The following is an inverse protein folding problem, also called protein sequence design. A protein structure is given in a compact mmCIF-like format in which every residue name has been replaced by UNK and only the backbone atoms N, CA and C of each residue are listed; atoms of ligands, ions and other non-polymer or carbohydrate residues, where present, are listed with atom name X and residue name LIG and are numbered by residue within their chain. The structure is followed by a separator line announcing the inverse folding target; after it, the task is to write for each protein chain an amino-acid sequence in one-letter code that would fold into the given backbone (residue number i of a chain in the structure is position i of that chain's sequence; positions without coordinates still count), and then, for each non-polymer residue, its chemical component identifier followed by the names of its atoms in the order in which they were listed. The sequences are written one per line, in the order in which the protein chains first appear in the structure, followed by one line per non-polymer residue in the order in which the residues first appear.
data_IF_791755239708
#
_entry.id   IF_791755239708
#
_cell.length_a   1.000
_cell.length_b   1.000
_cell.length_c   1.000
_cell.angle_alpha   90.00
_cell.angle_beta   90.00
_cell.angle_gamma   90.00
#
_symmetry.space_group_name_H-M   'P 1'
#
loop_
_entity.id
_entity.type
_entity.pdbx_description
1 polymer ?
#
# COMPACT_ATOMS: atom_id res chain seq x y z
N UNK A 1 9.30 1.78 21.92
CA UNK A 1 10.46 1.77 21.50
C UNK A 1 11.08 3.43 20.31
N UNK A 2 10.43 4.45 21.11
CA UNK A 2 10.70 6.10 20.74
C UNK A 2 11.71 6.21 19.37
N UNK A 3 12.44 6.76 19.68
CA UNK A 3 13.57 7.44 18.65
C UNK A 3 14.26 6.58 18.14
N UNK A 4 15.01 5.47 19.11
CA UNK A 4 16.02 4.28 19.00
C UNK A 4 15.32 3.17 17.93
N UNK A 5 14.26 3.53 17.66
CA UNK A 5 13.39 2.11 16.78
C UNK A 5 11.90 2.24 15.77
N UNK A 6 11.64 3.72 15.85
CA UNK A 6 10.73 4.00 15.12
C UNK A 6 11.13 4.80 14.10
N UNK A 7 12.23 4.34 12.82
CA UNK A 7 12.16 5.09 11.47
C UNK A 7 12.18 4.94 10.57
N UNK A 8 10.38 5.51 10.08
CA UNK A 8 9.72 5.57 8.72
C UNK A 8 10.64 5.98 7.91
N UNK A 9 11.53 6.87 7.93
CA UNK A 9 12.24 7.81 7.13
C UNK A 9 13.23 6.74 5.75
N UNK A 10 13.70 5.75 6.96
CA UNK A 10 14.30 4.65 5.94
C UNK A 10 13.76 4.04 4.57
N UNK A 11 12.27 4.11 4.64
CA UNK A 11 11.43 4.00 3.18
C UNK A 11 11.47 4.91 2.40
N UNK A 12 11.77 6.39 2.64
CA UNK A 12 12.45 7.99 1.86
C UNK A 12 13.59 6.92 0.54
N UNK A 13 14.25 6.23 1.84
CA UNK A 13 15.85 5.79 0.86
C UNK A 13 15.28 4.96 -0.06
N UNK A 14 14.47 4.07 0.17
CA UNK A 14 14.17 2.93 -0.55
C UNK A 14 13.52 3.49 -1.87
N UNK A 15 12.24 4.25 -1.31
CA UNK A 15 11.52 5.31 -2.76
C UNK A 15 12.60 5.80 -3.62
N UNK A 16 13.46 6.59 -2.87
CA UNK A 16 14.64 7.30 -4.00
C UNK A 16 15.20 5.88 -5.07
N UNK A 17 15.71 5.02 -4.27
CA UNK A 17 16.75 3.80 -4.83
C UNK A 17 15.26 3.34 -6.14
N UNK A 18 13.85 3.10 -5.20
CA UNK A 18 12.90 2.07 -6.05
C UNK A 18 12.42 2.82 -7.62
N UNK A 19 12.70 4.71 -7.54
CA UNK A 19 12.74 5.31 -8.52
C UNK A 19 13.75 5.39 -9.70
N UNK A 20 14.85 5.20 -9.09
CA UNK A 20 16.32 5.42 -9.76
C UNK A 20 17.18 3.75 -10.24
N UNK A 21 16.04 3.04 -9.71
CA UNK A 21 17.16 1.56 -9.78
C UNK A 21 16.23 0.29 -9.79
N UNK A 22 17.10 -0.96 -9.35
CA UNK A 22 16.27 -2.21 -9.70
C UNK A 22 16.41 -2.40 -8.11
N UNK A 23 15.69 -1.41 -6.98
CA UNK A 23 15.26 -2.17 -5.88
C UNK A 23 13.80 -1.71 -5.73
N UNK A 24 13.56 -3.44 -4.74
CA UNK A 24 11.86 -3.72 -4.73
C UNK A 24 11.72 -3.81 -3.55
N UNK A 25 10.96 -2.55 -2.86
CA UNK A 25 10.37 -2.86 -1.70
C UNK A 25 9.16 -3.61 -1.70
N UNK A 26 8.88 -4.51 -0.73
CA UNK A 26 7.77 -5.52 -0.62
C UNK A 26 7.06 -5.33 0.67
N UNK A 27 5.63 -5.62 0.78
CA UNK A 27 4.67 -4.76 1.84
C UNK A 27 4.17 -6.47 2.04
N UNK A 28 4.52 -7.37 2.42
CA UNK A 28 3.43 -8.56 2.61
C UNK A 28 2.09 -8.35 3.36
N UNK A 29 1.06 -8.74 3.56
CA UNK A 29 -0.06 -8.37 4.91
C UNK A 29 -0.47 -9.38 5.80
N UNK A 30 0.44 -11.05 5.36
CA UNK A 30 0.17 -11.72 6.12
C UNK A 30 1.02 -12.94 5.35
N UNK A 31 0.78 -14.11 6.47
CA UNK A 31 2.21 -15.03 6.26
C UNK A 31 2.17 -15.54 5.50
N UNK A 32 1.11 -15.99 4.18
CA UNK A 32 1.29 -16.08 3.22
C UNK A 32 1.59 -15.54 1.75
N UNK A 33 1.10 -14.23 1.94
CA UNK A 33 2.14 -13.23 1.14
C UNK A 33 3.74 -12.98 1.84
N UNK A 34 3.87 -13.25 3.18
CA UNK A 34 5.30 -12.89 3.36
C UNK A 34 6.05 -13.95 2.93
N UNK A 35 5.60 -15.42 2.68
CA UNK A 35 6.12 -16.68 1.80
C UNK A 35 6.73 -16.59 0.52
N UNK A 36 5.06 -15.85 0.20
CA UNK A 36 5.45 -15.31 -1.41
C UNK A 36 6.48 -14.60 -2.09
N UNK A 37 6.67 -13.70 -0.66
CA UNK A 37 7.70 -12.16 -1.02
C UNK A 37 9.28 -13.00 -1.14
N UNK A 38 8.78 -13.55 0.03
CA UNK A 38 10.74 -14.84 0.43
C UNK A 38 10.91 -15.92 -0.83
N UNK A 39 9.44 -16.34 -1.43
CA UNK A 39 9.86 -16.91 -2.84
C UNK A 39 10.55 -16.42 -3.99
N UNK A 40 9.74 -14.96 -4.47
CA UNK A 40 9.96 -14.18 -5.29
C UNK A 40 11.91 -13.44 -4.91
N UNK A 41 12.05 -13.03 -3.83
CA UNK A 41 13.13 -12.74 -3.46
C UNK A 41 14.22 -14.16 -3.84
N UNK A 42 14.24 -14.77 -3.48
CA UNK A 42 15.24 -16.10 -3.43
C UNK A 42 15.60 -16.39 -5.04
N UNK A 43 14.22 -16.35 -6.07
CA UNK A 43 14.21 -16.82 -7.11
C UNK A 43 14.40 -15.13 -8.49
N UNK A 44 14.52 -14.16 -7.88
CA UNK A 44 14.73 -13.17 -8.71
C UNK A 44 16.40 -13.06 -8.80
N UNK A 45 17.07 -12.35 -10.11
CA UNK A 45 18.67 -12.03 -10.29
C UNK A 45 18.66 -10.19 -10.21
N UNK A 46 19.83 -10.11 -9.64
CA UNK A 46 19.65 -8.57 -10.12
C UNK A 46 19.24 -7.72 -9.75
N UNK A 47 18.45 -8.19 -8.41
CA UNK A 47 17.46 -6.84 -8.06
C UNK A 47 17.85 -6.87 -6.78
N UNK A 48 17.95 -5.53 -5.74
CA UNK A 48 17.42 -4.95 -4.67
C UNK A 48 16.24 -5.05 -4.14
N UNK A 49 16.00 -5.81 -3.06
CA UNK A 49 14.58 -6.40 -2.27
C UNK A 49 15.03 -6.24 -0.93
N UNK A 50 13.88 -5.33 -0.37
CA UNK A 50 13.51 -4.87 0.74
C UNK A 50 11.75 -6.24 1.33
N UNK A 51 11.95 -6.41 2.55
CA UNK A 51 10.47 -7.11 2.92
C UNK A 51 10.26 -5.91 4.05
N UNK A 52 9.43 -5.69 4.28
CA UNK A 52 8.26 -4.88 5.62
C UNK A 52 7.15 -5.51 6.15
N UNK A 53 7.68 -6.48 7.16
CA UNK A 53 6.72 -7.00 7.56
C UNK A 53 6.15 -6.93 9.33
N UNK A 54 5.30 -6.76 9.46
CA UNK A 54 5.30 -6.28 11.13
C UNK A 54 5.59 -8.40 11.89
N UNK A 55 5.66 -7.64 13.27
CA UNK A 55 6.38 -8.98 14.03
C UNK A 55 4.65 -9.65 14.71
N UNK A 56 3.72 -9.12 14.82
CA UNK A 56 2.26 -9.33 15.01
C UNK A 56 1.82 -11.08 14.14
N UNK A 57 1.02 -11.60 15.00
CA UNK A 57 0.48 -12.46 14.12
C UNK A 57 -1.32 -12.02 13.57
N UNK A 58 -0.94 -11.75 12.59
CA UNK A 58 -2.21 -11.21 11.69
C UNK A 58 -3.47 -12.25 10.98
N UNK A 59 -4.23 -11.84 11.01
CA UNK A 59 -5.20 -12.70 10.27
C UNK A 59 -4.89 -13.32 8.42
N UNK A 60 -4.74 -14.00 7.99
CA UNK A 60 -4.59 -14.63 6.64
C UNK A 60 -5.74 -13.96 5.66
N UNK A 61 -5.81 -13.23 4.95
CA UNK A 61 -6.30 -12.36 3.88
C UNK A 61 -5.92 -12.87 2.37
N UNK A 62 -4.78 -13.68 2.03
CA UNK A 62 -4.40 -13.94 0.79
C UNK A 62 -3.72 -15.18 0.61
N UNK A 63 -3.72 -15.96 -0.10
CA UNK A 63 -3.65 -17.25 -0.50
C UNK A 63 -1.86 -16.90 -1.41
N UNK A 64 -1.20 -18.16 -1.55
CA UNK A 64 0.47 -17.96 -2.03
C UNK A 64 0.53 -17.18 -3.32
N UNK A 65 -0.73 -18.07 -4.29
CA UNK A 65 -0.54 -17.41 -5.51
C UNK A 65 -1.23 -16.37 -6.19
N UNK A 66 -2.47 -16.08 -5.35
CA UNK A 66 -3.01 -14.23 -5.36
C UNK A 66 -1.68 -13.50 -4.92
N UNK A 67 -0.95 -13.42 -4.21
CA UNK A 67 0.53 -12.73 -3.77
C UNK A 67 1.72 -12.83 -5.13
N UNK A 68 1.89 -13.86 -5.59
CA UNK A 68 3.07 -14.26 -6.48
C UNK A 68 2.35 -13.61 -7.52
N UNK A 69 0.91 -13.70 -8.22
CA UNK A 69 0.23 -12.25 -8.83
C UNK A 69 0.07 -11.18 -8.99
N UNK A 70 0.33 -10.62 -7.00
CA UNK A 70 -0.04 -9.38 -7.08
C UNK A 70 1.52 -8.36 -7.00
N UNK A 71 2.55 -9.71 -6.68
CA UNK A 71 4.14 -9.58 -6.99
C UNK A 71 4.89 -8.87 -8.07
N UNK A 72 4.28 -9.32 -9.17
CA UNK A 72 3.88 -8.75 -10.68
C UNK A 72 3.15 -7.99 -11.31
N UNK A 73 2.08 -7.61 -10.51
CA UNK A 73 0.95 -6.67 -10.54
C UNK A 73 1.02 -5.36 -9.78
N UNK A 74 1.90 -5.14 -9.37
CA UNK A 74 2.45 -4.29 -7.71
C UNK A 74 0.93 -4.63 -6.42
N UNK A 75 0.02 -4.68 -6.91
CA UNK A 75 -1.05 -4.72 -5.90
C UNK A 75 -2.67 -5.49 -6.32
N UNK A 76 -2.89 -6.12 -5.33
CA UNK A 76 -4.18 -6.90 -5.59
C UNK A 76 -5.43 -6.66 -4.24
N UNK A 77 -6.65 -6.33 -4.82
CA UNK A 77 -8.32 -6.23 -4.10
C UNK A 77 -8.12 -7.41 -3.65
N UNK A 78 -8.27 -7.04 -2.00
CA UNK A 78 -8.54 -7.88 -0.97
C UNK A 78 -10.21 -7.78 -0.74
N UNK A 79 -10.80 -6.73 -0.94
CA UNK A 79 -12.26 -6.74 -0.79
C UNK A 79 -12.44 -5.27 -1.64
N UNK A 80 -14.12 -5.97 -2.05
CA UNK A 80 -15.15 -5.08 -2.59
C UNK A 80 -16.51 -5.17 -2.17
N UNK A 81 -17.09 -3.75 -1.65
CA UNK A 81 -18.32 -3.72 -1.11
C UNK A 81 -18.81 -2.95 -2.30
N UNK A 82 -20.08 -3.50 -2.84
CA UNK A 82 -21.10 -2.37 -3.42
C UNK A 82 -21.77 -1.46 -2.91
N UNK A 83 -22.04 -0.44 -3.35
CA UNK A 83 -22.47 1.08 -3.06
C UNK A 83 -22.93 2.01 -4.14
N UNK A 84 -23.35 2.89 -4.04
CA UNK A 84 -23.64 4.10 -5.15
C UNK A 84 -22.52 4.97 -5.41
N UNK A 85 -21.91 5.09 -4.14
CA UNK A 85 -20.09 5.65 -4.63
C UNK A 85 -19.23 5.14 -3.78
N UNK A 86 -17.75 4.65 -4.48
CA UNK A 86 -16.69 3.74 -4.05
C UNK A 86 -15.60 4.72 -3.97
N UNK A 87 -15.09 4.14 -2.86
CA UNK A 87 -13.60 4.69 -1.95
C UNK A 87 -13.23 3.42 -2.20
N UNK A 88 -11.81 3.81 -2.41
CA UNK A 88 -10.48 2.77 -2.72
C UNK A 88 -9.73 3.82 -1.80
N UNK A 89 -9.19 2.15 -1.05
CA UNK A 89 -8.44 2.27 -0.02
C UNK A 89 -6.77 1.85 -0.51
N UNK A 90 -5.76 2.15 -0.87
CA UNK A 90 -4.83 1.86 -1.84
C UNK A 90 -3.93 2.22 0.25
N UNK A 91 -3.52 0.92 0.52
CA UNK A 91 -3.08 0.17 1.57
C UNK A 91 -1.20 -0.43 1.13
N UNK A 92 -0.51 0.56 2.46
CA UNK A 92 0.70 -0.35 2.16
C UNK A 92 0.92 -0.52 4.12
N UNK A 93 1.28 -1.73 4.20
CA UNK A 93 1.46 -2.21 5.49
C UNK A 93 0.33 -3.20 6.00
N UNK A 94 0.94 -3.97 6.60
CA UNK A 94 0.03 -5.07 7.31
C UNK A 94 -1.14 -4.66 8.27
N UNK A 95 -0.73 -4.20 9.74
CA UNK A 95 -1.22 -3.51 10.47
C UNK A 95 -2.47 -2.52 10.22
N UNK A 96 -1.96 -1.98 9.27
CA UNK A 96 -3.07 -0.55 8.70
C UNK A 96 -4.20 -1.19 7.78
N UNK A 97 -4.26 -2.43 7.82
CA UNK A 97 -5.40 -3.04 7.14
C UNK A 97 -6.54 -3.08 8.39
N UNK A 98 -5.97 -3.30 9.54
CA UNK A 98 -7.42 -3.61 10.62
C UNK A 98 -8.08 -2.41 11.04
N UNK A 99 -7.54 -1.05 10.54
CA UNK A 99 -8.58 0.24 11.01
C UNK A 99 -9.27 0.44 9.41
N UNK A 100 -8.57 0.08 8.22
CA UNK A 100 -9.25 0.58 6.95
C UNK A 100 -10.37 -0.98 6.83
N UNK A 101 -10.47 -1.91 7.31
CA UNK A 101 -11.50 -2.75 7.16
C UNK A 101 -12.20 -2.26 7.88
N UNK A 102 -11.86 -1.74 9.27
CA UNK A 102 -13.16 -0.85 10.15
C UNK A 102 -13.62 0.23 9.44
N UNK A 103 -12.99 0.92 9.00
CA UNK A 103 -13.87 2.02 8.17
C UNK A 103 -14.53 1.54 6.94
N UNK A 104 -14.27 0.33 5.96
CA UNK A 104 -15.14 0.01 5.05
C UNK A 104 -16.26 -0.41 5.58
N UNK A 105 -16.62 -1.20 6.94
CA UNK A 105 -17.61 -1.74 7.45
C UNK A 105 -18.21 -0.44 7.63
N UNK A 106 -17.93 0.60 8.64
CA UNK A 106 -18.59 1.56 8.58
C UNK A 106 -19.43 2.17 7.74
N UNK A 107 -18.64 2.48 6.22
CA UNK A 107 -18.78 3.34 5.18
C UNK A 107 -20.01 2.13 4.86
N UNK A 108 -20.12 0.77 4.50
CA UNK A 108 -21.04 0.05 3.92
C UNK A 108 -22.32 0.32 5.07
N UNK A 109 -22.40 0.46 6.12
CA UNK A 109 -23.54 1.04 6.81
C UNK A 109 -24.29 2.12 6.39
N UNK A 110 -23.88 3.39 5.92
CA UNK A 110 -23.92 3.97 5.36
C UNK A 110 -24.07 4.33 3.51
N UNK A 111 -24.13 3.16 3.30
CA UNK A 111 -24.73 2.84 1.62
C UNK A 111 -23.69 3.21 1.08
N UNK A 112 -22.31 3.45 1.25
CA UNK A 112 -21.02 3.89 0.40
C UNK A 112 -20.00 2.45 0.38
N UNK A 113 -19.73 2.16 -0.92
CA UNK A 113 -18.99 1.36 -0.80
C UNK A 113 -17.71 1.10 -1.19
N UNK A 114 -16.76 0.45 -0.90
CA UNK A 114 -15.14 0.52 -0.66
C UNK A 114 -14.91 -0.63 -1.83
N UNK A 115 -13.59 -0.46 -2.04
CA UNK A 115 -12.51 -1.35 -2.13
C UNK A 115 -10.89 -1.27 -1.63
N UNK A 116 -10.61 -2.67 -1.26
CA UNK A 116 -9.66 -2.26 -0.35
C UNK A 116 -8.26 -3.25 -0.98
N UNK A 117 -7.54 -2.67 -1.43
CA UNK A 117 -6.42 -2.75 -2.45
C UNK A 117 -4.95 -2.76 -1.67
N UNK A 118 -3.94 -4.04 -1.57
CA UNK A 118 -3.01 -4.04 -0.96
C UNK A 118 -1.82 -3.66 -2.18
N UNK A 119 -1.03 -2.73 -1.53
CA UNK A 119 0.30 -2.81 -2.11
C UNK A 119 1.10 -3.37 -1.89
N UNK A 120 1.78 -4.43 -2.92
CA UNK A 120 2.33 -5.67 -2.82
C UNK A 120 3.89 -5.02 -2.71
N UNK A 121 4.07 -4.31 -4.43
CA UNK A 121 5.21 -3.86 -4.99
C UNK A 121 5.04 -2.83 -5.93
N UNK A 122 5.16 -1.54 -4.90
CA UNK A 122 5.03 -0.40 -5.16
C UNK A 122 5.48 0.20 -6.50
N UNK A 123 6.82 -0.66 -6.45
CA UNK A 123 7.69 -0.44 -7.71
C UNK A 123 6.67 -0.62 -9.31
N UNK A 124 6.00 -1.38 -9.27
CA UNK A 124 5.28 -1.85 -10.51
C UNK A 124 4.31 -1.30 -10.78
N UNK A 125 3.93 -0.15 -9.81
CA UNK A 125 2.94 0.65 -9.91
C UNK A 125 3.09 2.21 -10.91
N UNK A 126 4.58 2.26 -11.00
CA UNK A 126 4.70 3.46 -11.63
C UNK A 126 4.33 3.21 -13.24
N UNK A 127 4.69 4.34 -13.75
CA UNK A 127 4.57 4.11 -15.12
C UNK A 127 6.04 4.46 -15.69
N UNK A 128 6.16 4.18 -17.04
CA UNK A 128 7.70 4.37 -17.66
C UNK A 128 8.10 5.70 -17.31
N UNK A 129 7.15 6.81 -17.97
CA UNK A 129 7.54 8.20 -17.49
C UNK A 129 7.47 8.73 -16.52
N UNK A 130 7.81 7.97 -14.93
CA UNK A 130 7.38 8.72 -14.08
C UNK A 130 8.48 8.14 -13.09
N UNK A 131 9.53 7.08 -13.92
CA UNK A 131 10.93 6.88 -13.02
C UNK A 131 12.30 7.38 -13.57
N UNK A 132 13.35 7.29 -13.33
CA UNK A 132 14.16 7.81 -13.96
C UNK A 132 15.34 7.36 -15.34
N UNK A 133 15.74 7.70 -16.56
CA UNK A 133 16.13 6.78 -17.20
C UNK A 133 16.64 5.78 -17.38
N UNK A 134 17.45 5.61 -16.43
CA UNK A 134 18.29 4.30 -16.43
C UNK A 134 17.22 2.97 -16.02
N UNK A 135 16.02 3.23 -15.25
CA UNK A 135 15.14 2.89 -14.87
C UNK A 135 13.99 2.13 -16.37
N UNK A 136 13.97 3.23 -17.35
CA UNK A 136 13.04 3.23 -18.56
C UNK A 136 13.75 2.58 -19.56
N UNK A 137 14.86 2.31 -19.60
CA UNK A 137 15.54 0.87 -19.67
C UNK A 137 15.12 -0.50 -19.67
N UNK A 138 14.49 -0.82 -18.58
CA UNK A 138 13.68 -1.80 -18.68
C UNK A 138 11.66 -1.80 -19.51
N UNK A 139 12.16 -3.47 -19.92
CA UNK A 139 10.80 -3.79 -20.80
C UNK A 139 9.33 -2.71 -20.34
N UNK A 140 8.29 -2.66 -20.83
CA UNK A 140 7.24 -1.79 -20.25
C UNK A 140 6.57 -3.10 -19.42
N UNK A 141 7.24 -4.10 -19.54
CA UNK A 141 6.27 -5.39 -18.69
C UNK A 141 6.65 -5.48 -17.49
N UNK A 142 7.50 -4.33 -16.80
CA UNK A 142 7.75 -4.11 -15.59
C UNK A 142 7.05 -3.76 -15.30
N UNK A 143 6.20 -2.59 -15.77
CA UNK A 143 4.91 -1.58 -14.88
C UNK A 143 3.81 -2.24 -15.14
N UNK A 144 2.93 -2.11 -14.17
CA UNK A 144 1.72 -2.28 -14.03
C UNK A 144 0.66 -1.67 -15.55
N UNK A 145 0.03 -1.78 -16.42
CA UNK A 145 -0.24 -1.34 -17.70
C UNK A 145 -2.07 -0.66 -16.97
N UNK A 146 -1.79 0.47 -17.83
CA UNK A 146 -2.97 2.12 -17.59
C UNK A 146 -4.44 1.15 -17.37
N UNK A 147 -4.62 0.16 -17.83
CA UNK A 147 -6.12 -0.49 -18.04
C UNK A 147 -6.28 -0.97 -16.81
N UNK A 148 -5.20 -2.37 -16.23
CA UNK A 148 -5.28 -2.92 -14.91
C UNK A 148 -4.89 -1.97 -14.13
N UNK A 149 -4.69 -0.64 -13.98
CA UNK A 149 -4.21 -0.22 -12.96
C UNK A 149 -5.45 0.67 -12.90
N UNK A 150 -6.66 0.97 -13.60
CA UNK A 150 -7.90 1.82 -13.32
C UNK A 150 -8.76 0.51 -12.67
N UNK A 151 -8.62 -0.75 -13.05
CA UNK A 151 -9.47 -1.81 -12.29
C UNK A 151 -9.11 -1.95 -10.91
N UNK A 152 -8.09 -1.48 -10.31
CA UNK A 152 -7.33 -1.46 -8.66
C UNK A 152 -7.87 -0.41 -8.29
N UNK A 153 -7.85 0.85 -8.93
CA UNK A 153 -7.86 2.07 -8.55
C UNK A 153 -8.59 3.18 -8.29
N UNK A 154 -9.73 3.00 -9.73
CA UNK A 154 -10.47 3.62 -10.15
C UNK A 154 -11.99 3.53 -9.08
N UNK A 155 -12.22 4.90 -8.78
CA UNK A 155 -13.12 5.03 -7.85
C UNK A 155 -13.93 6.42 -8.14
N UNK A 156 -14.74 6.60 -7.07
CA UNK A 156 -14.95 8.11 -6.65
C UNK A 156 -13.92 9.18 -6.02
N UNK A 157 -13.55 8.29 -4.76
CA UNK A 157 -13.02 8.86 -4.11
C UNK A 157 -11.62 7.65 -3.60
N UNK A 158 -10.30 7.99 -3.65
CA UNK A 158 -9.05 7.15 -2.94
C UNK A 158 -8.06 7.87 -2.41
N UNK A 159 -7.80 6.71 -0.90
CA UNK A 159 -7.04 7.05 0.05
C UNK A 159 -6.35 6.37 0.25
N UNK A 160 -4.87 6.96 0.10
CA UNK A 160 -3.16 6.02 0.55
C UNK A 160 -3.47 6.15 1.87
N UNK A 161 -3.19 4.89 2.15
CA UNK A 161 -2.75 4.38 4.06
C UNK A 161 -1.49 3.91 4.36
N UNK A 162 -0.26 4.20 4.48
CA UNK A 162 0.21 2.88 5.40
C UNK A 162 1.16 3.42 6.51
N UNK A 163 1.64 2.56 6.96
CA UNK A 163 2.50 2.62 8.42
C UNK A 163 3.63 2.95 8.29
N UNK A 164 4.31 3.93 7.10
CA UNK A 164 5.47 4.33 6.51
C UNK A 164 4.95 5.38 5.96
N UNK A 165 6.06 5.81 5.28
CA UNK A 165 5.83 6.83 5.11
C UNK A 165 5.36 7.18 3.58
N UNK A 166 4.79 8.70 3.23
CA UNK A 166 3.65 8.44 2.16
C UNK A 166 4.59 8.39 0.46
N UNK A 167 6.19 8.03 0.66
CA UNK A 167 6.94 8.10 -0.50
C UNK A 167 6.52 6.53 -0.86
N UNK A 168 6.10 5.79 -0.24
CA UNK A 168 6.06 4.25 -1.10
C UNK A 168 4.51 4.38 -1.99
N UNK A 169 3.95 5.23 -0.97
CA UNK A 169 2.45 5.39 -2.21
C UNK A 169 2.67 6.30 -3.68
N UNK A 170 3.48 7.06 -3.52
CA UNK A 170 3.74 7.92 -5.12
C UNK A 170 3.32 7.44 -6.02
N UNK A 171 3.44 6.14 -6.65
CA UNK A 171 3.04 5.53 -7.97
C UNK A 171 2.07 5.28 -7.92
N UNK A 172 1.32 4.81 -6.95
CA UNK A 172 -0.49 5.30 -6.99
C UNK A 172 -0.61 6.66 -6.91
N UNK A 173 -0.39 7.60 -6.33
CA UNK A 173 -1.20 8.61 -5.99
C UNK A 173 -1.02 9.85 -7.34
N UNK A 174 0.12 9.52 -8.32
CA UNK A 174 0.67 9.81 -9.78
C UNK A 174 -0.32 9.59 -10.61
N UNK A 175 -0.58 8.46 -10.58
CA UNK A 175 -1.97 7.67 -11.77
C UNK A 175 -3.18 8.11 -11.32
N UNK A 176 -3.03 8.14 -10.14
CA UNK A 176 -4.67 8.02 -9.84
C UNK A 176 -5.33 9.79 -10.06
N UNK A 177 -6.55 9.91 -11.04
CA UNK A 177 -7.27 10.75 -11.46
C UNK A 177 -8.36 10.77 -10.41
N UNK A 178 -9.15 9.88 -10.04
CA UNK A 178 -10.00 10.85 -8.50
C UNK A 178 -9.57 11.65 -7.70
N UNK A 179 -10.34 12.46 -6.94
CA UNK A 179 -10.31 13.20 -5.60
C UNK A 179 -9.76 12.15 -4.12
N UNK A 180 -8.01 12.49 -4.17
CA UNK A 180 -7.52 11.92 -3.19
C UNK A 180 -6.73 12.53 -2.05
N UNK A 181 -6.33 11.85 -1.46
CA UNK A 181 -5.87 12.58 0.53
C UNK A 181 -4.73 10.71 1.10
N UNK A 182 -4.10 11.14 2.06
CA UNK A 182 -2.84 9.79 2.10
C UNK A 182 -2.89 10.23 3.55
N UNK A 183 -2.77 9.38 4.29
CA UNK A 183 -2.32 8.89 5.45
C UNK A 183 -1.18 7.94 5.79
N UNK A 184 -0.22 8.64 6.28
CA UNK A 184 1.30 8.34 6.50
C UNK A 184 1.59 8.32 8.20
N UNK A 185 2.52 7.66 8.20
CA UNK A 185 3.40 7.57 9.61
C UNK A 185 4.39 9.51 9.85
N UNK A 186 3.60 9.99 10.90
CA UNK A 186 4.11 11.35 10.73
C UNK A 186 5.31 11.71 12.02
N UNK A 187 5.00 10.81 13.38
CA UNK A 187 5.69 10.84 14.43
C UNK A 187 6.09 9.93 15.07
N UNK A 188 7.16 9.07 15.67
CA UNK A 188 7.89 8.57 16.08
C UNK A 188 8.58 8.30 17.29
N UNK A 189 8.20 9.55 18.80
CA UNK A 189 8.78 10.08 19.87
C UNK A 189 8.22 9.41 20.58
N UNK A 190 7.91 8.59 20.84
CA UNK A 190 7.06 7.76 21.86
C UNK A 190 6.60 6.20 21.78
N UNK A 191 6.90 5.98 22.94
CA UNK A 191 6.69 4.12 22.78
C UNK A 191 5.17 3.98 23.03
N UNK A 192 4.59 3.33 22.61
CA UNK A 192 2.80 2.89 23.05
C UNK A 192 2.97 1.60 22.30
N UNK A 193 1.96 1.03 22.92
CA UNK A 193 0.82 -0.13 21.71
C UNK A 193 0.73 0.29 20.15
N UNK A 194 0.85 -0.60 19.25
CA UNK A 194 0.83 -0.55 17.90
C UNK A 194 -0.41 0.80 17.83
N UNK A 195 -1.43 0.29 18.50
CA UNK A 195 -2.47 0.81 18.10
C UNK A 195 -3.02 2.25 18.30
N UNK A 196 -1.95 2.74 19.45
CA UNK A 196 -1.78 3.88 20.27
C UNK A 196 -1.47 4.74 19.31
N UNK A 197 -0.09 4.38 18.80
CA UNK A 197 0.56 4.65 18.03
C UNK A 197 0.15 5.04 16.61
N UNK A 198 -0.95 4.07 16.13
CA UNK A 198 -1.29 4.19 14.73
C UNK A 198 -2.67 6.03 15.09
N UNK A 199 -3.22 5.08 16.18
CA UNK A 199 -4.06 6.95 16.52
C UNK A 199 -3.07 7.88 16.38
N UNK A 200 -2.24 8.32 17.42
CA UNK A 200 -1.01 9.49 17.66
C UNK A 200 -1.02 9.72 15.90
N UNK A 201 -1.06 8.76 14.97
CA UNK A 201 -0.88 9.52 13.71
C UNK A 201 -2.09 9.70 13.05
N UNK A 202 -2.75 9.20 13.49
CA UNK A 202 -4.54 9.76 12.45
C UNK A 202 -4.88 8.52 11.73
N UNK A 203 -3.91 7.34 11.93
CA UNK A 203 -4.65 5.82 10.91
C UNK A 203 -5.41 4.98 11.79
N UNK A 204 -6.71 5.61 11.71
CA UNK A 204 -7.62 5.34 12.43
C UNK A 204 -9.25 5.22 11.53
N UNK A 205 -10.02 4.32 11.88
CA UNK A 205 -11.25 4.16 10.97
C UNK A 205 -12.19 5.48 10.58
N UNK A 206 -12.04 5.90 11.77
CA UNK A 206 -13.05 7.10 11.84
C UNK A 206 -12.29 8.07 10.96
N UNK A 207 -10.76 8.87 11.26
CA UNK A 207 -10.58 9.41 10.42
C UNK A 207 -10.04 9.22 9.13
N UNK A 208 -10.33 7.87 8.66
CA UNK A 208 -11.06 7.72 7.06
C UNK A 208 -11.91 7.54 6.88
N UNK A 209 -13.01 7.02 7.04
CA UNK A 209 -14.73 7.09 7.00
C UNK A 209 -14.87 8.95 7.06
N UNK A 210 -13.93 9.73 8.01
CA UNK A 210 -14.18 11.04 7.92
C UNK A 210 -13.64 11.93 6.42
N UNK A 211 -12.86 11.47 6.40
CA UNK A 211 -11.65 12.15 5.27
C UNK A 211 -12.68 11.39 3.53
N UNK A 212 -12.95 10.05 3.53
CA UNK A 212 -13.46 9.48 2.40
C UNK A 212 -14.76 10.55 1.98
N UNK A 213 -15.77 10.77 3.18
CA UNK A 213 -16.73 11.83 3.17
C UNK A 213 -16.57 12.79 2.64
N UNK A 214 -15.28 13.61 3.30
CA UNK A 214 -14.95 15.12 2.24
C UNK A 214 -14.48 15.29 0.86
N UNK A 215 -14.19 13.85 0.60
CA UNK A 215 -13.86 14.01 -0.74
C UNK A 215 -14.83 13.19 -1.67
N UNK A 216 -15.74 12.55 -1.33
CA UNK A 216 -17.31 11.95 -2.27
C UNK A 216 -18.50 13.09 -2.24
#
# INVERSE_FOLDING_TARGET
NGWTHQRPEIENYFAGMMRNGNVFPLFPVDANSIQACYNWALTTQNKGITITASKSPLPIRTSFDQTRQALEQGAIALQSTPGEQTVVFAVIGDMTLIPVYEAAEQLATQGIGSRIVAVINPRRLYRPSDVAWEACSQSDGDFLADGAFKQLFEGDALLGITGGTSAMLEPVMLRATAPRDMFAWKRGETTASPAALMALNGLTADNFVRRAKELL
#
